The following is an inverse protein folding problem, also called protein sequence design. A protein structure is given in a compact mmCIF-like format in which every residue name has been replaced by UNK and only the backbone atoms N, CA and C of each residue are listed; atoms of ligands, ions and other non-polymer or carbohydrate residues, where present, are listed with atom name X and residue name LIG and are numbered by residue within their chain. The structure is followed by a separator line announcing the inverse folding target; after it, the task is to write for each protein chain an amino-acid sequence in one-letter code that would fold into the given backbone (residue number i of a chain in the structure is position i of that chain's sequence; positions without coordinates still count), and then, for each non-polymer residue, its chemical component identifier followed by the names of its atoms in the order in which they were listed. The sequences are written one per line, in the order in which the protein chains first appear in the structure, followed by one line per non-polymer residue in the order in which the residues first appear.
data_IF_024677678940
#
_entry.id   IF_024677678940
#
_cell.length_a   1.000
_cell.length_b   1.000
_cell.length_c   1.000
_cell.angle_alpha   90.00
_cell.angle_beta   90.00
_cell.angle_gamma   90.00
#
_symmetry.space_group_name_H-M   'P 1'
#
loop_
_entity.id
_entity.type
_entity.pdbx_description
1 polymer ?
#
# COMPACT_ATOMS: atom_id res chain seq x y z
N UNK A 1 -16.36 27.04 -0.54
CA UNK A 1 -15.49 25.66 -0.61
C UNK A 1 -15.47 24.97 0.52
N UNK A 2 -15.68 23.68 0.92
CA UNK A 2 -15.75 23.05 1.99
C UNK A 2 -14.30 22.57 2.45
N UNK A 3 -14.55 22.31 3.48
CA UNK A 3 -13.12 22.12 4.04
C UNK A 3 -12.68 20.51 4.14
N UNK A 4 -12.01 19.83 3.17
CA UNK A 4 -12.06 17.93 3.00
C UNK A 4 -10.98 17.26 3.79
N UNK A 5 -11.51 16.62 4.70
CA UNK A 5 -10.48 15.78 5.68
C UNK A 5 -10.09 14.94 4.50
N UNK A 6 -8.64 14.51 5.06
CA UNK A 6 -7.76 12.80 4.12
C UNK A 6 -8.17 12.10 5.16
N UNK A 7 -8.51 10.61 5.35
CA UNK A 7 -8.55 9.57 6.22
C UNK A 7 -8.05 8.70 5.40
N UNK A 8 -6.60 7.67 5.79
CA UNK A 8 -6.73 6.54 5.29
C UNK A 8 -6.56 5.12 6.29
N UNK A 9 -5.69 4.02 5.96
CA UNK A 9 -5.63 3.09 7.56
C UNK A 9 -4.37 2.76 7.16
N UNK A 10 -3.29 2.47 8.37
CA UNK A 10 -2.01 2.20 8.35
C UNK A 10 -1.19 1.71 7.15
N UNK A 11 -2.29 0.31 6.45
CA UNK A 11 -1.78 0.18 5.65
C UNK A 11 -0.90 0.70 4.18
N UNK A 12 -1.15 2.19 4.23
CA UNK A 12 -0.60 2.96 3.50
C UNK A 12 0.89 3.30 3.64
N UNK A 13 1.51 2.61 4.64
CA UNK A 13 2.95 2.69 5.42
C UNK A 13 3.36 4.22 6.06
N UNK A 14 1.93 5.17 6.58
CA UNK A 14 1.80 6.86 7.26
C UNK A 14 1.82 6.48 8.62
N UNK A 15 2.88 6.85 9.16
CA UNK A 15 2.94 6.75 10.53
C UNK A 15 1.86 7.48 11.64
N UNK A 16 2.04 6.75 12.80
CA UNK A 16 1.22 8.18 13.22
C UNK A 16 1.76 9.42 13.95
N UNK A 17 3.08 9.14 13.56
CA UNK A 17 3.49 10.26 13.76
C UNK A 17 3.42 11.52 12.21
N UNK A 18 3.48 10.57 10.80
CA UNK A 18 3.81 11.47 9.89
C UNK A 18 2.43 11.91 9.60
N UNK A 19 1.33 11.31 10.19
CA UNK A 19 -0.12 11.57 9.95
C UNK A 19 -0.01 12.68 10.20
N UNK A 20 0.44 13.52 11.21
CA UNK A 20 0.52 14.68 12.16
C UNK A 20 0.49 16.11 11.38
N UNK A 21 2.24 15.25 10.99
CA UNK A 21 2.82 16.37 10.11
C UNK A 21 2.25 16.82 8.65
N UNK A 22 1.60 15.79 8.17
CA UNK A 22 0.79 16.06 7.02
C UNK A 22 -0.52 16.12 6.78
N UNK A 23 -1.01 16.04 7.87
CA UNK A 23 -2.34 16.82 8.12
C UNK A 23 -3.53 15.79 7.81
N UNK A 24 -2.99 14.51 7.85
CA UNK A 24 -3.94 13.49 7.34
C UNK A 24 -4.36 12.73 8.76
N UNK A 25 -5.71 11.93 8.83
CA UNK A 25 -5.81 11.05 9.90
C UNK A 25 -5.89 9.56 9.01
N UNK A 26 -4.89 9.06 9.98
CA UNK A 26 -4.72 7.49 9.81
C UNK A 26 -5.23 6.49 11.10
N UNK A 27 -6.43 5.41 10.31
CA UNK A 27 -6.78 4.55 10.85
C UNK A 27 -5.84 3.70 11.31
N UNK A 28 -5.60 2.69 12.74
CA UNK A 28 -4.63 1.69 12.55
C UNK A 28 -5.16 0.36 12.52
N UNK A 29 -4.32 -0.32 11.18
CA UNK A 29 -5.06 -1.70 10.88
C UNK A 29 -4.64 -2.90 12.04
N UNK A 30 -5.66 -3.40 13.19
CA UNK A 30 -5.49 -4.77 14.12
C UNK A 30 -4.85 -6.00 13.13
N UNK A 31 -3.80 -6.62 14.04
CA UNK A 31 -3.21 -7.57 13.42
C UNK A 31 -3.35 -8.20 15.03
N UNK A 32 -2.82 -9.72 15.15
CA UNK A 32 -2.97 -10.84 16.04
C UNK A 32 -1.77 -11.75 16.41
N UNK A 33 -1.16 -11.75 17.34
CA UNK A 33 0.27 -12.27 17.68
C UNK A 33 -0.59 -13.38 18.52
N UNK A 34 -0.97 -14.65 18.82
CA UNK A 34 -0.70 -15.19 19.43
C UNK A 34 -2.15 -15.69 20.21
N UNK A 35 -3.09 -15.06 19.38
CA UNK A 35 -4.28 -14.39 19.63
C UNK A 35 -4.81 -12.81 21.01
N UNK A 36 -3.67 -12.57 20.42
CA UNK A 36 -3.33 -10.90 21.27
C UNK A 36 -2.89 -10.16 20.13
N UNK A 37 -4.02 -8.57 20.21
CA UNK A 37 -4.13 -7.69 19.54
C UNK A 37 -3.64 -6.81 19.52
N UNK A 38 -2.88 -6.61 18.06
CA UNK A 38 -1.61 -5.80 18.34
C UNK A 38 -1.70 -4.47 17.36
N UNK A 39 -1.44 -3.40 17.48
CA UNK A 39 -1.39 -1.95 16.56
C UNK A 39 -0.02 -1.30 16.51
N UNK A 40 0.15 -1.71 14.62
CA UNK A 40 1.98 -1.25 14.96
C UNK A 40 2.16 0.48 15.65
N UNK A 41 3.07 0.53 15.84
CA UNK A 41 3.57 1.90 16.11
C UNK A 41 3.19 2.26 17.61
N UNK A 42 1.58 1.94 18.41
CA UNK A 42 1.28 2.28 19.23
C UNK A 42 1.45 1.18 20.28
N UNK A 43 1.76 -0.56 20.03
CA UNK A 43 1.65 -0.79 21.19
C UNK A 43 3.16 -2.52 20.63
N UNK A 44 3.18 -2.52 19.55
CA UNK A 44 4.56 -2.98 18.96
C UNK A 44 5.05 -2.35 17.88
N UNK A 45 6.41 -2.31 17.47
CA UNK A 45 7.28 -1.77 16.74
C UNK A 45 7.84 -2.73 16.01
N UNK A 46 8.28 -2.16 14.91
CA UNK A 46 8.72 -2.74 13.39
C UNK A 46 9.72 -4.57 14.11
N UNK A 47 10.59 -4.24 15.09
CA UNK A 47 11.71 -5.06 15.62
C UNK A 47 10.63 -5.92 16.24
N UNK A 48 10.09 -5.65 16.95
CA UNK A 48 9.08 -6.69 18.21
C UNK A 48 8.65 -7.65 17.29
N UNK A 49 7.62 -7.42 16.63
CA UNK A 49 7.10 -7.62 15.70
C UNK A 49 8.03 -9.00 14.91
N UNK A 50 9.25 -8.35 14.10
CA UNK A 50 10.40 -9.51 13.30
C UNK A 50 10.67 -10.44 14.28
N UNK A 51 11.00 -9.98 15.44
CA UNK A 51 11.12 -11.23 16.33
C UNK A 51 10.16 -12.55 16.69
N UNK A 52 8.84 -12.02 16.88
CA UNK A 52 7.76 -12.75 17.13
C UNK A 52 7.49 -13.60 15.99
N UNK A 53 7.76 -12.88 14.70
CA UNK A 53 7.51 -13.64 13.64
C UNK A 53 8.43 -14.89 13.59
N UNK A 54 9.90 -14.35 13.64
CA UNK A 54 11.04 -15.46 13.88
C UNK A 54 10.83 -16.79 15.04
N UNK A 55 9.86 -16.59 15.60
CA UNK A 55 9.30 -17.94 16.82
C UNK A 55 8.35 -18.54 16.72
N UNK A 56 7.94 -18.49 14.85
CA UNK A 56 6.64 -18.92 14.56
C UNK A 56 5.67 -18.85 14.85
N UNK A 57 5.63 -17.28 15.44
CA UNK A 57 3.81 -17.03 16.26
C UNK A 57 3.04 -17.36 15.05
N UNK A 58 1.51 -17.61 16.09
CA UNK A 58 0.46 -17.73 15.21
C UNK A 58 0.09 -15.92 14.47
N UNK A 59 -0.12 -15.77 13.79
CA UNK A 59 -0.84 -14.51 12.70
C UNK A 59 -1.55 -14.35 12.19
N UNK A 60 -2.38 -13.58 12.66
CA UNK A 60 -3.86 -13.17 11.84
C UNK A 60 -3.77 -11.68 11.73
N UNK A 61 -4.89 -11.41 10.82
CA UNK A 61 -5.16 -9.60 10.60
C UNK A 61 -6.69 -9.89 10.29
N UNK A 62 -7.14 -8.64 11.07
CA UNK A 62 -8.54 -8.13 10.73
C UNK A 62 -8.71 -6.46 10.12
N UNK A 63 -9.74 -6.28 9.95
CA UNK A 63 -10.23 -4.91 9.19
C UNK A 63 -10.00 -4.19 10.30
N UNK A 64 -10.28 -3.05 10.76
CA UNK A 64 -11.03 -2.02 11.93
C UNK A 64 -12.51 -2.08 12.11
N UNK A 65 -13.02 -2.15 13.24
CA UNK A 65 -14.21 -2.08 13.27
C UNK A 65 -15.16 -1.42 12.73
N UNK A 66 -16.24 -1.55 12.42
CA UNK A 66 -17.29 -0.56 12.09
C UNK A 66 -17.42 0.94 12.84
N UNK A 67 -17.30 0.18 14.52
CA UNK A 67 -17.40 1.54 15.53
C UNK A 67 -16.15 2.44 15.51
N UNK A 68 -14.98 1.87 15.23
CA UNK A 68 -13.74 2.57 15.26
C UNK A 68 -13.85 3.49 13.80
N UNK A 69 -14.34 2.71 12.54
CA UNK A 69 -15.05 3.81 11.84
C UNK A 69 -15.77 4.79 11.40
N UNK A 70 -16.63 4.71 12.15
CA UNK A 70 -17.84 5.53 12.69
C UNK A 70 -17.01 6.94 13.62
N UNK A 71 -16.56 6.60 14.72
CA UNK A 71 -15.74 7.25 15.49
C UNK A 71 -14.71 8.33 14.64
N UNK A 72 -14.05 7.66 14.04
CA UNK A 72 -13.03 8.29 12.77
C UNK A 72 -13.79 9.08 12.04
N UNK A 73 -15.26 9.04 11.44
CA UNK A 73 -15.61 9.70 10.55
C UNK A 73 -16.39 11.17 11.32
N UNK A 74 -17.01 10.61 12.48
CA UNK A 74 -17.94 11.76 13.95
C UNK A 74 -16.87 12.37 14.13
N UNK A 75 -15.50 12.20 14.16
CA UNK A 75 -14.57 13.03 14.77
C UNK A 75 -14.01 14.03 13.77
N UNK A 76 -13.60 13.82 12.67
CA UNK A 76 -13.09 14.51 11.35
C UNK A 76 -14.60 15.50 10.75
N UNK A 77 -15.85 14.91 10.90
CA UNK A 77 -16.55 15.74 10.35
C UNK A 77 -16.99 16.40 11.23
N UNK A 78 -16.48 17.06 13.01
CA UNK A 78 -16.64 18.23 13.46
C UNK A 78 -16.43 19.54 12.73
N UNK A 79 -14.76 19.12 12.31
CA UNK A 79 -13.94 20.12 11.84
C UNK A 79 -13.72 20.64 10.16
N UNK A 80 -14.46 19.49 9.43
CA UNK A 80 -14.12 19.38 7.92
C UNK A 80 -15.82 19.14 7.15
N UNK A 81 -15.94 19.72 6.14
CA UNK A 81 -17.41 19.53 5.84
C UNK A 81 -17.56 18.24 4.67
N UNK A 82 -16.12 17.30 4.67
CA UNK A 82 -16.67 16.40 4.07
C UNK A 82 -15.03 15.82 4.54
N UNK A 83 -15.32 14.42 4.03
CA UNK A 83 -14.06 13.59 3.93
C UNK A 83 -14.16 12.45 2.72
N UNK A 84 -12.93 12.40 2.79
CA UNK A 84 -11.89 11.59 1.91
C UNK A 84 -11.37 9.81 2.42
N UNK A 85 -11.95 8.83 2.71
CA UNK A 85 -11.35 7.72 2.87
C UNK A 85 -11.00 7.02 2.33
N UNK A 86 -9.37 6.59 2.41
CA UNK A 86 -8.57 5.70 1.12
C UNK A 86 -8.08 4.30 1.80
N UNK A 87 -8.70 3.49 2.00
CA UNK A 87 -8.64 2.24 2.28
C UNK A 87 -7.57 1.74 1.09
N UNK A 88 -7.08 0.55 1.86
CA UNK A 88 -5.89 -0.54 0.67
C UNK A 88 -7.51 -1.12 -0.03
N UNK A 89 -6.57 -2.13 -1.31
CA UNK A 89 -7.37 -2.46 -2.16
C UNK A 89 -8.45 -3.41 -1.66
N UNK A 90 -9.52 -3.01 -2.42
CA UNK A 90 -10.67 -3.84 -2.22
C UNK A 90 -10.64 -5.24 -2.45
N UNK A 91 -9.83 -5.56 -3.43
CA UNK A 91 -9.13 -7.52 -3.32
C UNK A 91 -8.15 -7.57 -1.96
N UNK A 92 -7.90 -7.05 -1.36
CA UNK A 92 -6.72 -7.35 -0.39
C UNK A 92 -7.67 -7.10 0.84
N UNK A 93 -8.40 -6.47 1.37
CA UNK A 93 -9.40 -6.79 2.83
C UNK A 93 -10.99 -5.90 2.34
N UNK A 94 -11.40 -6.41 3.47
CA UNK A 94 -12.92 -6.19 3.32
C UNK A 94 -13.67 -4.78 3.52
N UNK A 95 -12.60 -3.89 4.25
CA UNK A 95 -12.20 -2.78 4.79
C UNK A 95 -13.16 -1.56 3.76
N UNK A 96 -12.53 -1.51 2.64
CA UNK A 96 -13.18 -0.72 1.37
C UNK A 96 -14.73 -0.79 1.45
N UNK A 97 -15.10 -2.55 1.36
CA UNK A 97 -16.08 -2.64 1.12
C UNK A 97 -17.44 -1.99 2.55
N UNK A 98 -17.04 -2.29 3.69
CA UNK A 98 -17.35 -1.99 4.86
C UNK A 98 -17.70 -0.39 4.96
N UNK A 99 -16.74 0.51 4.71
CA UNK A 99 -16.06 1.40 5.34
C UNK A 99 -17.23 2.29 4.17
N UNK A 100 -17.89 1.64 2.83
CA UNK A 100 -18.56 1.96 1.59
C UNK A 100 -19.99 1.99 2.45
N UNK A 101 -20.23 0.72 3.08
CA UNK A 101 -21.83 0.19 3.62
C UNK A 101 -21.87 1.73 4.75
N UNK A 102 -20.68 1.76 5.93
CA UNK A 102 -20.64 3.13 6.54
C UNK A 102 -21.13 4.40 6.28
N UNK A 103 -19.95 4.58 4.99
CA UNK A 103 -20.36 5.98 4.52
C UNK A 103 -21.97 5.99 3.72
N UNK A 104 -22.30 5.37 3.75
CA UNK A 104 -23.66 5.92 3.26
C UNK A 104 -24.77 6.17 4.24
N UNK A 105 -24.57 6.14 5.59
CA UNK A 105 -25.02 7.20 6.55
C UNK A 105 -25.06 8.10 6.83
N UNK A 106 -23.91 8.75 6.05
CA UNK A 106 -23.35 10.38 6.38
C UNK A 106 -23.79 11.12 5.01
N UNK A 107 -25.02 10.86 4.55
CA UNK A 107 -25.43 11.89 3.48
C UNK A 107 -24.81 12.20 2.25
N UNK A 108 -23.99 11.77 1.80
CA UNK A 108 -22.70 11.71 1.05
C UNK A 108 -21.63 12.75 1.24
N UNK A 109 -21.28 12.89 2.55
CA UNK A 109 -20.16 13.71 2.99
C UNK A 109 -19.44 12.73 3.08
N UNK A 110 -19.06 11.58 3.30
CA UNK A 110 -17.63 10.81 3.45
C UNK A 110 -17.75 9.95 2.14
N UNK A 111 -16.88 9.98 1.28
CA UNK A 111 -16.41 9.21 -0.26
C UNK A 111 -15.59 8.55 0.24
N UNK A 112 -15.47 7.21 -0.10
CA UNK A 112 -14.47 6.22 0.03
C UNK A 112 -13.82 6.20 -1.29
N UNK A 113 -12.80 5.89 -1.48
CA UNK A 113 -12.28 5.51 -2.50
C UNK A 113 -11.07 3.92 -3.06
N UNK A 114 -11.64 3.43 -3.73
CA UNK A 114 -11.57 1.92 -3.87
C UNK A 114 -10.25 2.12 -5.24
N UNK A 115 -9.31 2.78 -4.98
CA UNK A 115 -7.99 2.90 -5.88
C UNK A 115 -7.29 1.73 -6.36
N UNK A 116 -7.64 0.73 -5.87
CA UNK A 116 -6.86 -0.67 -5.83
C UNK A 116 -5.55 -0.74 -5.33
N UNK A 117 -5.03 0.62 -4.48
CA UNK A 117 -3.32 0.57 -4.32
C UNK A 117 -3.23 -0.35 -2.67
N UNK A 118 -1.98 -0.14 -2.02
CA UNK A 118 -1.27 -0.64 -1.03
C UNK A 118 -0.33 0.13 -1.06
N UNK A 119 0.26 0.57 0.21
CA UNK A 119 1.96 0.70 0.65
C UNK A 119 2.31 1.99 0.02
N UNK A 120 3.69 2.42 -0.57
CA UNK A 120 4.02 3.12 -0.95
C UNK A 120 2.98 3.92 -1.85
N UNK A 121 2.60 2.90 -3.03
CA UNK A 121 1.76 3.75 -3.54
C UNK A 121 0.24 4.14 -3.19
N UNK A 122 -0.06 3.47 -2.37
CA UNK A 122 -1.35 4.18 -1.46
C UNK A 122 -0.89 5.08 -0.83
N UNK A 123 0.27 5.45 -0.37
CA UNK A 123 0.86 6.73 0.46
C UNK A 123 0.15 7.54 -0.52
N UNK A 124 1.40 7.75 -1.72
CA UNK A 124 1.52 8.18 -2.86
C UNK A 124 -0.48 9.02 -3.16
N UNK A 125 -1.48 8.38 -3.24
CA UNK A 125 -2.66 8.51 -3.85
C UNK A 125 -3.30 9.46 -1.85
N UNK A 126 -2.88 9.20 -0.98
CA UNK A 126 -2.81 10.30 0.33
C UNK A 126 -2.87 11.42 -0.03
N UNK A 127 -0.98 11.54 -0.42
CA UNK A 127 -0.71 12.56 -0.70
C UNK A 127 -0.95 13.81 -2.00
N UNK A 128 -1.76 12.58 -3.05
CA UNK A 128 -2.71 13.43 -3.99
C UNK A 128 -3.82 14.08 -3.66
N UNK A 129 -4.64 13.10 -3.06
CA UNK A 129 -5.92 13.43 -2.14
C UNK A 129 -5.71 14.58 -1.38
N UNK A 130 -4.64 14.65 -0.46
CA UNK A 130 -4.36 16.35 0.47
C UNK A 130 -4.22 17.12 -0.32
N UNK A 131 -3.40 17.27 -1.25
CA UNK A 131 -3.01 18.38 -2.39
C UNK A 131 -4.29 18.82 -3.34
N UNK A 132 -5.43 18.06 -3.81
CA UNK A 132 -6.41 18.28 -4.73
C UNK A 132 -7.32 18.86 -3.55
N UNK A 133 -7.59 18.45 -2.33
CA UNK A 133 -8.35 19.01 -1.15
C UNK A 133 -7.77 20.57 -0.92
N UNK A 134 -6.45 20.77 -0.86
CA UNK A 134 -5.89 21.90 -0.49
C UNK A 134 -6.07 22.94 -2.16
N UNK A 135 -6.25 22.56 -2.81
CA UNK A 135 -6.49 23.26 -4.79
C UNK A 135 -7.90 23.23 -4.36
N UNK A 136 -9.30 22.69 -3.74
CA UNK A 136 -10.38 23.32 -3.61
C UNK A 136 -11.10 22.12 -4.02
N UNK A 137 -10.46 20.96 -4.06
CA UNK A 137 -11.46 19.83 -5.02
C UNK A 137 -12.33 19.62 -3.66
N UNK A 138 -13.81 19.13 -3.84
CA UNK A 138 -14.31 18.11 -2.78
C UNK A 138 -14.21 16.68 -3.13
N UNK A 139 -14.63 16.13 -2.04
CA UNK A 139 -14.55 14.73 -1.70
C UNK A 139 -14.94 13.88 -2.85
N UNK A 140 -16.23 14.48 -3.27
CA UNK A 140 -16.58 13.17 -4.84
C UNK A 140 -15.80 13.38 -5.64
N UNK A 141 -15.28 15.12 -6.34
CA UNK A 141 -13.87 15.05 -7.14
C UNK A 141 -12.69 14.19 -6.85
N UNK A 142 -12.26 14.21 -5.80
CA UNK A 142 -11.07 13.67 -5.25
C UNK A 142 -11.38 11.95 -5.65
N UNK A 143 -12.71 11.37 -5.00
CA UNK A 143 -12.84 10.24 -5.49
C UNK A 143 -12.61 9.75 -6.66
N UNK A 144 -13.17 10.19 -7.59
CA UNK A 144 -13.76 10.36 -8.69
C UNK A 144 -11.96 10.51 -9.46
N UNK A 145 -11.09 11.30 -8.94
CA UNK A 145 -9.70 11.11 -10.08
C UNK A 145 -9.13 9.91 -9.70
N UNK A 146 -9.29 9.91 -8.43
CA UNK A 146 -8.30 9.10 -7.90
C UNK A 146 -8.52 7.38 -8.20
N UNK A 147 -9.96 6.96 -8.57
CA UNK A 147 -10.41 6.02 -9.08
C UNK A 147 -9.99 6.05 -10.81
N UNK A 148 -10.31 6.95 -11.24
CA UNK A 148 -9.91 6.77 -12.64
C UNK A 148 -8.66 6.45 -12.87
N UNK A 149 -7.58 6.77 -12.07
CA UNK A 149 -5.90 6.99 -12.60
C UNK A 149 -5.52 5.73 -11.93
N UNK A 150 -6.31 4.99 -10.81
CA UNK A 150 -6.05 3.40 -10.29
C UNK A 150 -5.00 2.61 -11.19
N UNK A 151 -5.30 2.81 -12.27
CA UNK A 151 -4.35 1.50 -12.83
C UNK A 151 -3.12 2.03 -13.55
N UNK A 152 -2.86 3.86 -13.37
CA UNK A 152 -1.94 4.66 -13.44
C UNK A 152 -0.64 3.82 -12.36
N UNK A 153 -0.35 2.93 -11.63
CA UNK A 153 0.43 2.34 -10.79
C UNK A 153 1.04 0.46 -10.84
N UNK A 154 2.03 0.32 -10.55
CA UNK A 154 2.59 -0.61 -10.40
C UNK A 154 3.01 -0.97 -9.56
N UNK A 155 3.07 -2.75 -9.24
CA UNK A 155 4.44 -3.01 -8.12
C UNK A 155 4.57 -4.59 -8.17
N UNK A 156 6.24 -4.63 -8.38
CA UNK A 156 6.51 -5.84 -8.66
C UNK A 156 7.29 -6.06 -7.17
N UNK A 157 7.07 -7.50 -6.39
CA UNK A 157 7.30 -7.69 -5.27
C UNK A 157 8.29 -9.25 -5.22
N UNK A 158 9.35 -9.18 -4.77
CA UNK A 158 10.12 -10.86 -4.22
C UNK A 158 9.73 -11.24 -2.97
N UNK A 159 9.71 -12.37 -2.79
CA UNK A 159 9.37 -12.85 -1.20
C UNK A 159 10.30 -13.88 -1.09
N UNK A 160 10.97 -13.90 0.08
CA UNK A 160 11.43 -15.35 1.20
C UNK A 160 10.59 -16.37 1.03
N UNK A 161 9.32 -16.52 0.88
CA UNK A 161 8.05 -17.23 1.22
C UNK A 161 7.08 -16.66 0.69
N UNK A 162 5.94 -18.06 0.31
CA UNK A 162 4.89 -17.81 0.03
C UNK A 162 3.95 -18.39 1.51
N UNK A 163 4.45 -18.63 2.27
CA UNK A 163 4.28 -19.39 3.54
C UNK A 163 2.30 -18.58 4.14
N UNK A 164 2.99 -17.38 4.62
CA UNK A 164 1.83 -16.32 5.48
C UNK A 164 0.55 -15.98 4.33
N UNK A 165 0.95 -15.66 3.08
CA UNK A 165 0.76 -15.14 1.94
C UNK A 165 -0.71 -16.65 1.43
N UNK A 166 -0.87 -17.61 1.62
CA UNK A 166 -0.94 -18.82 1.65
C UNK A 166 -1.96 -18.64 2.44
N UNK A 167 -1.11 -19.03 3.94
CA UNK A 167 -2.41 -18.34 5.51
C UNK A 167 -3.07 -17.86 5.38
N UNK A 168 -2.81 -16.49 4.92
CA UNK A 168 -4.05 -15.41 4.44
C UNK A 168 -5.25 -15.31 3.14
N UNK A 169 -4.54 -15.88 2.41
CA UNK A 169 -5.54 -16.27 1.29
C UNK A 169 -5.28 -15.00 0.63
N UNK A 170 -4.73 -14.14 0.61
CA UNK A 170 -4.24 -12.64 -0.41
C UNK A 170 -3.46 -13.26 -1.49
N UNK A 171 -3.77 -14.21 -1.99
CA UNK A 171 -2.75 -14.50 -2.97
C UNK A 171 -3.84 -14.84 -4.07
N UNK A 172 -3.37 -14.86 -5.15
CA UNK A 172 -4.39 -15.63 -6.53
C UNK A 172 -4.16 -17.55 -6.44
N UNK A 173 -4.93 -18.17 -7.44
CA UNK A 173 -4.40 -19.55 -7.20
C UNK A 173 -3.21 -19.33 -7.90
N UNK A 174 -3.06 -19.52 -8.80
CA UNK A 174 -2.04 -19.01 -9.72
C UNK A 174 -0.32 -18.82 -9.02
N UNK A 175 -0.37 -17.25 -8.06
CA UNK A 175 0.64 -17.27 -7.50
C UNK A 175 0.97 -18.17 -6.22
N UNK A 176 0.15 -18.72 -6.00
CA UNK A 176 0.31 -19.91 -4.73
C UNK A 176 0.82 -21.17 -5.21
N UNK A 177 0.60 -21.72 -6.84
CA UNK A 177 1.47 -22.68 -6.82
C UNK A 177 2.66 -22.73 -7.32
N UNK A 178 3.37 -21.11 -7.59
CA UNK A 178 4.62 -20.95 -7.75
C UNK A 178 5.48 -21.53 -6.25
N UNK A 179 4.99 -21.25 -5.19
CA UNK A 179 5.68 -21.66 -3.94
C UNK A 179 5.82 -22.58 -3.62
N UNK A 180 5.41 -23.92 -4.21
CA UNK A 180 5.65 -25.65 -4.36
C UNK A 180 6.89 -25.92 -4.62
N UNK A 181 8.18 -24.63 -5.05
CA UNK A 181 9.04 -25.29 -5.46
C UNK A 181 9.77 -24.68 -4.73
N UNK A 182 10.65 -25.72 -4.27
CA UNK A 182 11.57 -25.72 -3.19
C UNK A 182 13.02 -24.24 -4.04
N UNK A 183 13.47 -23.29 -2.84
CA UNK A 183 14.82 -22.64 -3.59
C UNK A 183 14.25 -21.55 -4.95
N UNK A 184 12.79 -21.02 -4.89
CA UNK A 184 12.64 -19.79 -5.97
C UNK A 184 11.85 -18.90 -4.86
N UNK A 185 12.92 -17.92 -5.18
CA UNK A 185 11.86 -16.26 -4.95
C UNK A 185 11.06 -15.92 -6.21
N UNK A 186 9.71 -15.80 -5.54
CA UNK A 186 8.64 -15.73 -6.78
C UNK A 186 8.97 -14.44 -7.03
N UNK A 187 8.22 -13.66 -8.19
CA UNK A 187 8.21 -12.09 -8.59
C UNK A 187 6.99 -12.42 -8.33
N UNK A 188 6.23 -11.60 -7.72
CA UNK A 188 4.59 -11.22 -8.09
C UNK A 188 4.45 -9.54 -8.49
N UNK A 189 2.80 -9.96 -8.55
CA UNK A 189 2.73 -8.06 -9.19
C UNK A 189 1.41 -7.73 -8.86
N UNK A 190 1.17 -6.38 -8.13
CA UNK A 190 -0.02 -6.12 -8.17
C UNK A 190 -0.07 -4.64 -9.63
N UNK A 191 -1.28 -4.98 -10.07
CA UNK A 191 -1.80 -4.19 -10.90
C UNK A 191 -3.18 -4.22 -11.36
N UNK A 192 -3.77 -3.45 -10.11
CA UNK A 192 -5.00 -3.51 -10.02
C UNK A 192 -5.73 -4.32 -8.53
N UNK A 193 -6.40 -4.77 -8.36
CA UNK A 193 -6.64 -5.64 -6.75
C UNK A 193 -6.23 -6.53 -6.06
N UNK A 194 -5.26 -7.00 -6.82
CA UNK A 194 -4.92 -8.22 -6.38
C UNK A 194 -3.23 -8.73 -6.43
N UNK A 195 -3.00 -9.53 -5.44
CA UNK A 195 -0.91 -9.79 -5.97
C UNK A 195 -1.23 -11.19 -6.78
N UNK A 196 -0.80 -11.41 -7.59
CA UNK A 196 -0.87 -12.29 -8.41
C UNK A 196 0.66 -12.63 -9.32
N UNK A 197 0.79 -14.14 -10.34
CA UNK A 197 2.09 -14.38 -10.31
C UNK A 197 2.52 -13.65 -11.35
N UNK A 198 3.57 -13.00 -11.46
CA UNK A 198 4.43 -12.13 -12.38
C UNK A 198 5.53 -13.47 -13.28
N UNK A 199 6.89 -13.87 -12.11
CA UNK A 199 7.80 -14.83 -12.83
C UNK A 199 8.06 -15.67 -11.57
N UNK A 200 9.24 -16.44 -11.66
CA UNK A 200 10.13 -17.59 -11.18
C UNK A 200 11.39 -17.22 -11.36
N UNK A 201 11.98 -16.89 -10.02
CA UNK A 201 13.45 -16.28 -10.02
C UNK A 201 14.57 -17.33 -9.33
N UNK A 202 15.27 -17.85 -9.67
CA UNK A 202 16.12 -18.40 -9.14
C UNK A 202 17.28 -17.90 -7.98
N UNK A 203 16.91 -17.39 -6.92
CA UNK A 203 17.34 -16.48 -5.86
C UNK A 203 17.12 -15.12 -5.96
N UNK A 204 17.31 -14.23 -5.29
CA UNK A 204 16.48 -13.14 -4.88
C UNK A 204 17.46 -12.14 -5.96
N UNK A 205 18.92 -12.27 -6.04
CA UNK A 205 19.64 -11.58 -7.41
C UNK A 205 18.91 -11.71 -8.56
N UNK A 206 18.65 -12.94 -8.94
CA UNK A 206 17.63 -12.64 -10.21
C UNK A 206 16.15 -12.08 -10.32
N UNK A 207 15.41 -12.49 -8.77
CA UNK A 207 14.43 -11.60 -8.78
C UNK A 207 14.55 -9.61 -8.99
N UNK A 208 15.83 -9.53 -8.43
CA UNK A 208 15.97 -8.08 -8.51
C UNK A 208 16.30 -7.70 -10.18
N UNK A 209 16.46 -8.36 -10.61
CA UNK A 209 17.07 -8.17 -11.88
C UNK A 209 15.50 -8.39 -12.96
N UNK A 210 14.64 -9.26 -12.47
CA UNK A 210 13.62 -9.64 -12.90
C UNK A 210 12.88 -8.29 -13.22
N UNK A 211 12.34 -7.43 -11.60
CA UNK A 211 11.62 -7.22 -11.57
C UNK A 211 12.22 -5.20 -11.94
N UNK A 212 13.58 -5.26 -12.15
CA UNK A 212 14.11 -4.11 -12.95
C UNK A 212 13.46 -3.69 -14.38
N UNK A 213 13.74 -5.15 -14.65
CA UNK A 213 13.57 -5.32 -16.30
C UNK A 213 11.74 -4.74 -16.25
N UNK A 214 10.81 -5.46 -15.70
CA UNK A 214 9.16 -5.41 -15.72
C UNK A 214 8.98 -4.06 -15.80
N UNK A 215 9.66 -3.14 -15.03
CA UNK A 215 9.22 -2.06 -14.39
C UNK A 215 9.75 -0.78 -15.44
N UNK A 216 10.92 -1.35 -16.14
CA UNK A 216 11.66 -0.66 -17.58
C UNK A 216 10.42 -1.11 -18.77
N UNK A 217 10.30 -2.04 -18.37
CA UNK A 217 8.89 -2.34 -19.44
C UNK A 217 7.30 -1.66 -18.95
N UNK A 218 7.60 -1.28 -18.23
CA UNK A 218 6.29 -0.50 -18.02
C UNK A 218 6.34 0.51 -18.18
N UNK A 219 7.47 1.28 -18.04
CA UNK A 219 7.73 2.72 -18.41
C UNK A 219 7.89 3.05 -19.41
N UNK A 220 8.37 1.95 -20.54
CA UNK A 220 8.48 2.13 -21.76
C UNK A 220 6.89 1.77 -22.66
N UNK A 221 6.01 0.91 -21.58
CA UNK A 221 4.80 0.62 -22.21
C UNK A 221 3.34 1.47 -21.68
N UNK A 222 2.76 0.92 -20.61
CA UNK A 222 1.91 1.37 -19.75
C UNK A 222 1.85 2.96 -19.42
N UNK A 223 3.61 3.19 -19.05
CA UNK A 223 3.49 4.59 -18.39
C UNK A 223 4.04 5.43 -19.25
N UNK A 224 4.61 4.83 -20.70
CA UNK A 224 5.49 5.79 -21.53
C UNK A 224 5.23 7.45 -22.06
N UNK A 225 4.23 8.45 -21.88
CA UNK A 225 3.72 9.12 -21.45
C UNK A 225 4.15 10.05 -21.17
N UNK A 226 3.90 9.28 -19.38
CA UNK A 226 4.45 10.15 -18.02
C UNK A 226 5.47 9.96 -17.99
N UNK A 227 5.99 8.75 -17.95
CA UNK A 227 8.42 8.63 -17.93
C UNK A 227 8.32 9.70 -18.69
N UNK A 228 8.30 9.77 -19.92
CA UNK A 228 8.90 10.66 -21.20
C UNK A 228 8.92 12.15 -20.26
N UNK A 229 8.05 12.55 -19.78
CA UNK A 229 7.87 13.75 -19.13
C UNK A 229 8.96 13.72 -17.33
N UNK A 230 9.00 12.72 -16.86
CA UNK A 230 9.82 12.59 -15.90
C UNK A 230 8.28 12.38 -14.78
N UNK A 231 7.18 12.45 -14.94
CA UNK A 231 5.95 12.07 -14.11
C UNK A 231 5.99 10.88 -13.48
N UNK A 232 6.28 10.46 -13.01
CA UNK A 232 6.30 9.24 -11.97
C UNK A 232 7.19 9.30 -11.33
N UNK A 233 6.00 8.52 -10.09
CA UNK A 233 6.87 8.78 -8.46
C UNK A 233 7.81 7.16 -8.83
N UNK A 234 9.33 6.91 -8.33
CA UNK A 234 9.37 5.65 -8.20
C UNK A 234 9.45 5.46 -6.83
N UNK A 235 9.52 4.20 -6.59
CA UNK A 235 8.72 3.62 -5.13
C UNK A 235 9.61 2.47 -4.39
N UNK A 236 10.18 2.33 -3.25
CA UNK A 236 10.46 0.86 -2.68
C UNK A 236 10.09 0.47 -1.68
N UNK A 237 9.39 -0.54 -1.47
CA UNK A 237 8.89 -1.20 0.02
C UNK A 237 9.48 -2.40 0.11
N UNK A 238 10.04 -2.89 1.71
CA UNK A 238 10.63 -3.73 1.78
C UNK A 238 9.77 -4.73 3.50
N UNK A 239 10.31 -5.85 3.74
CA UNK A 239 9.93 -6.58 4.93
C UNK A 239 11.39 -7.06 6.23
N UNK A 240 11.29 -6.21 7.46
CA UNK A 240 12.23 -7.15 8.08
C UNK A 240 13.48 -6.90 8.03
N UNK A 241 14.54 -6.19 6.73
CA UNK A 241 16.08 -6.21 6.42
C UNK A 241 16.34 -4.68 5.90
N UNK A 242 16.49 -3.59 6.33
CA UNK A 242 16.79 -2.50 6.71
C UNK A 242 18.10 -2.15 5.55
N UNK A 243 19.12 -3.04 5.86
CA UNK A 243 19.92 -3.03 4.84
C UNK A 243 20.05 -3.47 3.54
N UNK A 244 19.44 -4.83 3.50
CA UNK A 244 19.08 -5.13 2.13
C UNK A 244 18.34 -4.49 1.35
N UNK A 245 17.37 -3.10 1.97
CA UNK A 245 16.60 -2.35 1.21
C UNK A 245 17.01 -1.28 1.20
N UNK A 246 18.34 -0.78 1.46
CA UNK A 246 18.87 0.24 1.64
C UNK A 246 20.05 0.20 -0.18
N UNK A 247 20.21 -1.34 0.36
CA UNK A 247 21.10 -1.99 -1.07
C UNK A 247 20.20 -1.53 -2.46
N UNK A 248 19.31 -2.45 -2.34
CA UNK A 248 18.23 -2.32 -3.11
C UNK A 248 17.31 -1.29 -3.51
N UNK A 249 17.21 -0.23 -2.65
CA UNK A 249 16.91 1.16 -2.99
C UNK A 249 17.83 2.32 -3.98
N UNK A 250 19.17 1.98 -3.19
CA UNK A 250 20.38 2.47 -4.05
C UNK A 250 20.29 1.65 -6.03
N UNK A 251 20.71 0.48 -5.91
CA UNK A 251 20.16 0.47 -7.06
C UNK A 251 18.92 0.85 -8.22
N UNK A 252 17.97 0.76 -7.03
CA UNK A 252 16.82 1.60 -7.90
C UNK A 252 16.93 3.08 -8.27
N UNK A 253 17.24 3.39 -7.51
CA UNK A 253 18.09 5.07 -7.77
C UNK A 253 19.20 4.93 -8.75
N UNK A 254 19.91 4.23 -9.15
CA UNK A 254 20.74 4.52 -9.92
C UNK A 254 20.26 3.25 -11.13
N UNK A 255 19.30 2.94 -11.71
CA UNK A 255 18.82 2.36 -12.70
C UNK A 255 17.49 3.52 -13.22
N UNK A 256 17.06 4.15 -12.20
CA UNK A 256 15.80 5.14 -12.69
C UNK A 256 16.35 6.59 -11.86
N UNK A 257 17.50 7.31 -12.09
CA UNK A 257 17.52 8.58 -11.56
C UNK A 257 16.74 9.64 -11.66
N UNK A 258 16.19 9.82 -13.14
CA UNK A 258 15.30 10.62 -13.85
C UNK A 258 14.20 10.91 -12.99
N UNK A 259 13.27 10.40 -11.98
CA UNK A 259 12.39 10.04 -11.00
C UNK A 259 12.48 10.37 -9.48
N UNK A 260 11.66 11.15 -9.01
CA UNK A 260 11.72 11.35 -7.43
C UNK A 260 11.60 9.77 -6.79
N UNK A 261 12.14 9.79 -5.78
CA UNK A 261 12.09 8.49 -4.60
C UNK A 261 11.75 8.18 -3.48
N UNK A 262 10.63 7.77 -3.28
CA UNK A 262 10.03 7.60 -1.60
C UNK A 262 10.71 5.58 -1.30
N UNK A 263 11.24 5.73 0.11
CA UNK A 263 11.17 4.47 0.35
C UNK A 263 10.92 4.09 1.59
N UNK A 264 9.78 2.94 2.01
CA UNK A 264 9.11 2.90 3.62
C UNK A 264 9.04 1.69 3.81
N UNK A 265 9.26 0.53 4.94
CA UNK A 265 8.92 -0.65 5.53
C UNK A 265 7.63 -0.59 4.74
N UNK A 266 7.27 -1.89 4.81
CA UNK A 266 5.48 -2.41 5.03
C UNK A 266 5.09 -2.22 6.72
N UNK A 267 3.56 -2.30 6.08
CA UNK A 267 3.12 -1.76 7.99
C UNK A 267 3.19 -3.17 8.32
N UNK A 268 3.15 -3.32 9.16
CA UNK A 268 3.01 -4.81 10.15
C UNK A 268 1.82 -5.63 9.81
N UNK A 269 0.33 -4.83 9.35
CA UNK A 269 -0.89 -5.57 9.47
C UNK A 269 -0.20 -5.89 7.37
N UNK A 270 0.52 -5.66 6.58
CA UNK A 270 0.52 -6.04 5.50
C UNK A 270 1.93 -7.41 5.83
N UNK A 271 2.84 -6.90 6.85
CA UNK A 271 3.83 -8.10 6.49
C UNK A 271 3.81 -9.07 7.50
N UNK A 272 2.33 -9.65 8.08
CA UNK A 272 1.61 -10.67 8.49
C UNK A 272 1.41 -11.28 7.58
N UNK A 273 0.52 -11.08 5.91
CA UNK A 273 0.94 -11.81 4.93
C UNK A 273 1.97 -11.84 4.21
N UNK A 274 2.85 -11.28 4.53
CA UNK A 274 4.36 -10.99 3.49
C UNK A 274 5.38 -11.78 4.01
N UNK A 275 5.75 -11.82 5.15
CA UNK A 275 6.94 -12.09 6.19
C UNK A 275 8.09 -11.40 5.85
N UNK A 276 9.23 -11.76 6.31
CA UNK A 276 10.05 -11.37 6.63
C UNK A 276 10.93 -10.92 4.89
N UNK A 277 11.76 -10.32 4.56
CA UNK A 277 12.93 -10.77 3.45
C UNK A 277 12.05 -10.32 2.37
N UNK A 278 11.19 -9.53 2.10
CA UNK A 278 10.38 -8.71 1.31
C UNK A 278 11.31 -7.73 1.00
N UNK A 279 11.07 -7.67 -1.18
CA UNK A 279 11.81 -6.43 -1.47
C UNK A 279 10.87 -5.66 -2.58
N UNK A 280 10.40 -4.70 -2.41
CA UNK A 280 9.27 -4.33 -3.66
C UNK A 280 10.02 -3.15 -4.54
N UNK A 281 9.81 -3.28 -5.82
CA UNK A 281 9.82 -1.78 -6.75
C UNK A 281 8.26 -1.42 -6.88
N UNK A 282 7.69 -0.29 -6.89
CA UNK A 282 6.61 0.16 -7.03
C UNK A 282 6.64 1.79 -8.05
N UNK A 283 6.24 2.12 -9.25
CA UNK A 283 5.72 3.31 -9.27
C UNK A 283 4.62 3.62 -9.14
N UNK A 284 4.11 4.97 -9.59
CA UNK A 284 2.40 5.80 -9.54
C UNK A 284 3.09 7.25 -10.63
N UNK A 285 1.87 7.12 -11.41
CA UNK A 285 2.03 8.58 -12.27
C UNK A 285 1.46 9.64 -11.29
N UNK A 286 2.20 10.81 -11.78
CA UNK A 286 1.50 11.86 -11.59
C UNK A 286 0.23 12.26 -11.83
N UNK A 287 -0.80 12.80 -10.93
CA UNK A 287 -2.10 12.82 -11.66
C UNK A 287 -1.88 14.29 -12.35
N UNK A 288 -2.71 14.23 -13.85
CA UNK A 288 -2.86 15.57 -14.86
C UNK A 288 -3.52 16.50 -14.13
N UNK A 289 -4.15 16.09 -12.89
CA UNK A 289 -5.05 17.35 -12.12
C UNK A 289 -4.53 18.02 -11.55
N UNK A 290 -3.19 17.76 -11.07
CA UNK A 290 -2.40 18.54 -10.17
C UNK A 290 -0.78 19.23 -11.14
N UNK A 291 -1.29 19.31 -12.43
CA UNK A 291 -0.12 19.82 -12.94
C UNK A 291 -0.43 21.45 -13.13
#
# INVERSE_FOLDING_TARGET
MGKVAILTDSNSGITQAQSKELGVKVIPMPFFIDGEQYFEDINLTQEEFYEKLKQDADISTSQPSIGEMQDAFDELLKEYDELVYIPMSSGLSGTCQTATMVADDYDGKVQVVNNQRISVTMRQSVLDAKELANRGKSAAEIKEILEKHKMESSIYITLDTLKYLKKGGRITPAAAAIGTMLKLNPVLQIQGEKLDAFAKARGKASAKKIMLKAMQDDLDTRFAEFAKDGKMHMEVAYSGNPEEAEEWAALVKETFPQFDFHMDPLSLSVACHIGHGALAIATSAYLPELD
#
